data_IF_986458995668
#
_entry.id   IF_986458995668
#
_cell.length_a   1.000
_cell.length_b   1.000
_cell.length_c   1.000
_cell.angle_alpha   90.00
_cell.angle_beta   90.00
_cell.angle_gamma   90.00
#
_symmetry.space_group_name_H-M   'P 1'
#
loop_
_entity.id
_entity.type
_entity.pdbx_description
1 polymer ?
#
# COMPACT_ATOMS: atom_id res chain seq x y z
N UNK A 1 -9.02 4.72 -27.73
CA UNK A 1 -8.63 5.15 -26.73
C UNK A 1 -7.35 5.94 -26.31
N UNK A 2 -6.30 5.11 -26.36
CA UNK A 2 -4.77 5.71 -25.72
C UNK A 2 -4.47 7.00 -26.66
N UNK A 3 -4.60 6.98 -27.91
CA UNK A 3 -4.70 8.49 -28.53
C UNK A 3 -5.42 10.14 -27.96
N UNK A 4 -6.54 9.22 -27.51
CA UNK A 4 -7.28 10.26 -27.37
C UNK A 4 -7.00 11.24 -26.19
N UNK A 5 -6.57 10.09 -25.12
CA UNK A 5 -6.07 9.96 -23.46
C UNK A 5 -5.09 11.08 -23.88
N UNK A 6 -3.60 10.56 -24.65
CA UNK A 6 -2.62 11.59 -24.29
C UNK A 6 -2.76 12.91 -25.75
N UNK A 7 -3.26 13.00 -26.36
CA UNK A 7 -3.58 14.11 -27.81
C UNK A 7 -4.56 14.62 -27.31
N UNK A 8 -5.50 14.33 -26.75
CA UNK A 8 -7.11 15.33 -27.02
C UNK A 8 -7.43 15.52 -25.56
N UNK A 9 -7.64 14.82 -24.63
CA UNK A 9 -8.16 14.62 -22.91
C UNK A 9 -6.82 15.43 -22.10
N UNK A 10 -5.52 14.57 -21.66
CA UNK A 10 -4.66 14.81 -20.56
C UNK A 10 -4.05 16.15 -20.76
N UNK A 11 -3.59 16.40 -22.62
CA UNK A 11 -3.07 18.00 -22.41
C UNK A 11 -3.86 19.21 -22.34
N UNK A 12 -5.46 19.13 -22.05
CA UNK A 12 -5.96 20.10 -21.76
C UNK A 12 -5.77 20.77 -20.25
N UNK A 13 -4.96 19.59 -19.72
CA UNK A 13 -5.21 19.77 -18.09
C UNK A 13 -3.59 20.31 -17.63
N UNK A 14 -2.93 20.82 -18.80
CA UNK A 14 -1.26 20.96 -18.07
C UNK A 14 -0.52 20.68 -17.26
N UNK A 15 -0.98 19.19 -16.69
CA UNK A 15 -0.30 18.89 -15.36
C UNK A 15 1.29 19.16 -15.25
N UNK A 16 2.12 19.25 -16.01
CA UNK A 16 3.49 19.42 -16.18
C UNK A 16 3.74 21.22 -15.05
N UNK A 17 2.41 21.81 -15.37
CA UNK A 17 2.86 23.09 -14.90
C UNK A 17 2.62 22.82 -13.08
N UNK A 18 2.34 22.18 -12.70
CA UNK A 18 2.55 21.76 -11.34
C UNK A 18 4.00 21.48 -11.16
N UNK A 19 4.86 21.43 -11.61
CA UNK A 19 6.20 20.66 -11.85
C UNK A 19 7.23 21.71 -12.23
N UNK A 20 6.56 22.33 -13.21
CA UNK A 20 7.49 23.52 -13.53
C UNK A 20 7.82 24.83 -13.19
N UNK A 21 8.70 25.64 -13.32
CA UNK A 21 9.02 26.95 -13.18
C UNK A 21 8.26 28.16 -14.17
N UNK A 22 8.06 29.32 -13.77
CA UNK A 22 7.28 30.39 -14.32
C UNK A 22 9.25 31.37 -14.47
N UNK A 23 9.27 31.04 -15.63
CA UNK A 23 10.10 31.55 -16.58
C UNK A 23 10.49 32.98 -16.69
N UNK A 24 9.53 33.64 -16.94
CA UNK A 24 9.46 35.29 -16.58
C UNK A 24 9.48 35.93 -15.39
N UNK A 25 8.58 35.47 -14.43
CA UNK A 25 8.38 35.29 -13.11
C UNK A 25 10.12 35.55 -12.17
N UNK A 26 10.48 34.30 -12.58
CA UNK A 26 11.22 33.71 -11.75
C UNK A 26 13.02 35.01 -12.15
N UNK A 27 12.64 35.38 -13.61
CA UNK A 27 13.69 36.06 -14.37
C UNK A 27 13.63 37.34 -13.74
N UNK A 28 12.16 37.69 -13.74
CA UNK A 28 12.21 39.17 -12.80
C UNK A 28 12.95 39.40 -11.73
N UNK A 29 12.58 37.98 -10.63
CA UNK A 29 13.29 38.26 -9.21
C UNK A 29 14.71 37.78 -9.17
N UNK A 30 14.90 37.37 -10.46
CA UNK A 30 16.70 37.10 -10.03
C UNK A 30 17.18 38.84 -11.09
N UNK A 31 16.41 38.89 -11.81
CA UNK A 31 17.14 41.14 -12.19
C UNK A 31 17.11 41.72 -11.06
N UNK A 32 16.01 41.43 -10.17
CA UNK A 32 15.88 42.51 -8.55
C UNK A 32 17.03 41.59 -8.00
N UNK A 33 17.17 40.59 -7.75
CA UNK A 33 18.54 39.74 -6.91
C UNK A 33 20.23 40.66 -6.99
N UNK A 34 19.93 40.88 -8.50
CA UNK A 34 21.80 41.14 -9.25
C UNK A 34 21.45 43.03 -9.30
N UNK A 35 20.34 43.73 -9.13
CA UNK A 35 20.76 44.66 -9.15
C UNK A 35 21.07 45.45 -7.68
N UNK A 36 20.89 44.40 -6.64
CA UNK A 36 21.57 44.38 -5.22
C UNK A 36 23.09 44.20 -5.10
N UNK A 37 23.68 43.33 -6.36
CA UNK A 37 25.27 42.74 -6.05
C UNK A 37 26.04 43.37 -6.54
N UNK A 38 26.84 43.47 -6.30
CA UNK A 38 28.00 43.69 -7.46
C UNK A 38 28.69 42.83 -8.33
N UNK A 39 28.98 42.83 -9.75
CA UNK A 39 29.20 42.25 -10.57
C UNK A 39 30.88 41.74 -10.71
N UNK A 40 30.94 40.28 -9.97
CA UNK A 40 32.16 39.96 -10.10
C UNK A 40 32.95 40.02 -11.61
N UNK A 41 34.35 39.85 -11.42
CA UNK A 41 34.93 39.55 -12.71
C UNK A 41 34.93 38.07 -13.04
N UNK A 42 34.71 37.03 -12.81
CA UNK A 42 34.66 35.71 -12.79
C UNK A 42 33.40 35.22 -12.09
N UNK A 43 33.03 34.10 -12.54
CA UNK A 43 32.00 33.27 -11.69
C UNK A 43 32.38 32.94 -10.46
N UNK A 44 31.60 32.75 -9.31
CA UNK A 44 32.02 32.26 -8.17
C UNK A 44 31.96 30.44 -7.84
N UNK A 45 30.88 30.29 -8.78
CA UNK A 45 31.15 28.51 -8.92
C UNK A 45 30.63 28.25 -10.71
N UNK A 46 31.42 27.14 -10.97
CA UNK A 46 31.20 26.63 -12.14
C UNK A 46 30.12 25.43 -12.03
N UNK A 47 29.36 25.59 -11.08
CA UNK A 47 28.58 24.07 -11.02
C UNK A 47 27.53 24.05 -11.42
N UNK A 48 27.07 24.35 -12.56
CA UNK A 48 25.76 24.70 -13.71
C UNK A 48 24.62 23.56 -13.02
N UNK A 49 25.02 22.08 -12.82
CA UNK A 49 24.11 21.03 -12.60
C UNK A 49 23.71 21.39 -11.12
N UNK A 50 23.97 22.05 -10.27
CA UNK A 50 23.43 21.74 -9.17
C UNK A 50 22.10 23.05 -9.06
N UNK A 51 22.18 23.91 -10.24
CA UNK A 51 20.53 24.36 -9.95
C UNK A 51 19.52 23.11 -10.45
N UNK A 52 18.93 22.61 -9.49
CA UNK A 52 17.55 22.09 -9.56
C UNK A 52 16.34 22.50 -9.08
N UNK A 53 15.10 22.17 -10.32
CA UNK A 53 14.09 22.72 -9.33
C UNK A 53 13.77 22.30 -7.68
N UNK A 54 13.26 22.89 -7.29
CA UNK A 54 12.37 22.85 -5.98
C UNK A 54 11.06 23.06 -5.95
N UNK A 55 10.41 22.10 -5.40
CA UNK A 55 8.71 21.64 -5.22
C UNK A 55 8.44 22.28 -4.11
N UNK A 56 7.84 23.19 -4.00
CA UNK A 56 7.12 23.98 -2.85
C UNK A 56 5.60 22.70 -2.86
N UNK A 57 4.62 23.55 -3.01
CA UNK A 57 3.07 22.61 -2.39
C UNK A 57 2.72 21.94 -3.54
N UNK A 58 3.25 21.84 -4.61
CA UNK A 58 2.89 21.37 -6.19
C UNK A 58 1.50 22.58 -6.42
N UNK A 59 2.08 23.55 -6.43
CA UNK A 59 1.36 25.03 -7.07
C UNK A 59 1.45 25.26 -8.66
N UNK A 60 0.82 25.10 -9.85
CA UNK A 60 1.09 25.95 -11.49
C UNK A 60 2.19 26.60 -11.26
N UNK A 61 2.71 26.06 -11.96
CA UNK A 61 4.20 27.30 -11.91
C UNK A 61 5.03 28.02 -11.19
N UNK A 62 4.58 27.21 -9.69
CA UNK A 62 5.24 27.64 -8.80
C UNK A 62 6.48 26.88 -8.16
N UNK A 63 7.06 26.02 -9.04
CA UNK A 63 8.10 25.23 -8.54
C UNK A 63 9.30 26.82 -8.46
N UNK A 64 10.55 26.57 -8.15
CA UNK A 64 11.73 27.42 -7.64
C UNK A 64 12.89 26.67 -8.07
N UNK A 65 13.76 27.90 -8.02
CA UNK A 65 15.18 27.43 -8.30
C UNK A 65 15.82 28.34 -7.29
N UNK A 66 17.18 28.09 -6.71
CA UNK A 66 18.08 28.51 -5.96
C UNK A 66 18.46 29.85 -6.78
N UNK A 67 17.38 31.05 -6.30
CA UNK A 67 18.45 31.78 -7.03
C UNK A 67 20.04 32.66 -6.86
N UNK A 68 20.47 32.15 -5.28
CA UNK A 68 21.56 33.14 -4.76
C UNK A 68 22.50 31.88 -5.38
N UNK A 69 22.27 30.79 -5.40
CA UNK A 69 23.65 30.07 -5.85
C UNK A 69 23.58 30.26 -7.73
N UNK A 70 22.61 30.63 -8.34
CA UNK A 70 22.43 30.95 -10.03
C UNK A 70 23.08 32.59 -9.95
N UNK A 71 23.06 33.34 -8.77
CA UNK A 71 23.97 34.83 -9.33
C UNK A 71 25.76 34.12 -8.99
N UNK A 72 26.16 33.16 -8.10
CA UNK A 72 27.30 32.95 -8.54
C UNK A 72 27.57 32.18 -9.00
N UNK A 73 26.74 31.56 -9.93
CA UNK A 73 26.95 31.00 -11.37
C UNK A 73 27.13 31.61 -12.65
N UNK A 74 26.31 32.56 -12.56
CA UNK A 74 25.95 33.55 -14.08
C UNK A 74 26.12 34.77 -14.32
N UNK A 75 26.37 35.39 -13.25
CA UNK A 75 26.50 36.85 -12.73
C UNK A 75 28.06 37.32 -12.70
N UNK A 76 28.94 37.49 -14.14
CA UNK A 76 30.13 37.72 -13.95
C UNK A 76 30.32 38.69 -14.96
N UNK A 77 30.90 39.39 -15.21
CA UNK A 77 31.37 40.23 -16.53
C UNK A 77 32.18 39.57 -17.55
N UNK A 78 31.36 39.32 -18.63
CA UNK A 78 31.71 38.93 -19.65
C UNK A 78 32.42 39.77 -20.86
N UNK A 79 33.27 38.82 -21.54
CA UNK A 79 34.27 40.07 -22.38
C UNK A 79 33.18 40.07 -23.89
N UNK A 80 33.02 41.34 -24.47
CA UNK A 80 31.86 41.31 -25.56
C UNK A 80 32.39 42.98 -25.60
N UNK A 81 31.93 42.92 -27.82
CA UNK A 81 31.83 44.24 -27.89
C UNK A 81 31.00 45.22 -27.65
N UNK A 82 30.08 45.05 -26.37
CA UNK A 82 29.05 45.93 -26.44
C UNK A 82 28.67 45.50 -24.84
N UNK A 83 28.68 46.78 -24.48
CA UNK A 83 28.45 46.82 -22.48
C UNK A 83 27.00 46.11 -23.00
N UNK A 84 26.35 45.64 -23.06
CA UNK A 84 24.78 44.86 -22.78
C UNK A 84 24.68 44.86 -21.59
N UNK A 85 24.08 44.89 -20.44
CA UNK A 85 24.08 44.43 -19.42
C UNK A 85 24.24 43.21 -18.84
N UNK A 86 25.11 43.31 -18.13
CA UNK A 86 26.07 41.98 -17.05
C UNK A 86 24.47 41.33 -16.79
N UNK A 87 24.01 41.88 -16.01
CA UNK A 87 22.14 41.02 -15.60
C UNK A 87 21.77 40.80 -16.85
N UNK A 88 21.43 41.44 -17.92
CA UNK A 88 20.89 40.43 -19.26
C UNK A 88 21.00 39.56 -19.82
N UNK A 89 22.75 39.11 -19.59
CA UNK A 89 23.55 38.40 -20.09
C UNK A 89 23.33 37.03 -18.67
N UNK A 90 23.13 37.36 -17.97
CA UNK A 90 23.45 36.26 -16.80
C UNK A 90 21.82 36.19 -16.69
N UNK A 91 20.63 36.64 -17.21
CA UNK A 91 18.95 35.89 -16.78
C UNK A 91 18.80 35.40 -18.50
N UNK A 92 19.90 35.51 -19.90
CA UNK A 92 19.42 34.98 -20.86
C UNK A 92 20.01 33.40 -20.12
N UNK A 93 21.48 33.45 -19.83
CA UNK A 93 22.32 32.26 -19.36
C UNK A 93 21.16 31.54 -18.15
N UNK A 94 20.55 31.80 -17.26
CA UNK A 94 19.57 31.08 -16.53
C UNK A 94 18.14 30.96 -17.20
N UNK A 95 18.00 31.57 -18.07
CA UNK A 95 16.57 31.30 -18.56
C UNK A 95 16.99 30.46 -20.31
N UNK A 96 18.06 29.81 -20.64
CA UNK A 96 18.26 28.45 -21.17
C UNK A 96 18.36 27.35 -19.97
N UNK A 97 18.58 27.76 -19.00
CA UNK A 97 19.06 26.55 -17.59
C UNK A 97 17.65 26.24 -17.44
N UNK A 98 16.58 27.44 -17.12
CA UNK A 98 15.54 26.95 -16.86
C UNK A 98 14.46 26.27 -17.81
N UNK A 99 14.36 26.68 -18.62
CA UNK A 99 13.93 26.24 -20.18
C UNK A 99 14.17 24.73 -20.00
N UNK A 100 15.81 24.44 -19.96
CA UNK A 100 16.11 22.80 -19.98
C UNK A 100 15.50 21.90 -18.95
N UNK A 101 15.42 22.44 -17.73
CA UNK A 101 14.77 21.97 -16.45
C UNK A 101 13.76 21.80 -16.87
N UNK A 102 12.87 22.60 -17.19
CA UNK A 102 11.14 22.83 -17.61
C UNK A 102 11.30 21.83 -18.51
N UNK A 103 11.94 21.48 -19.49
CA UNK A 103 11.84 20.45 -20.87
C UNK A 103 12.13 19.10 -19.66
N UNK A 104 13.05 18.96 -19.15
CA UNK A 104 13.36 17.73 -18.31
C UNK A 104 12.02 17.15 -17.45
N UNK A 105 11.67 17.91 -16.81
CA UNK A 105 10.14 18.34 -16.06
C UNK A 105 9.53 17.61 -17.05
N UNK A 106 8.85 18.40 -17.74
CA UNK A 106 7.79 17.85 -18.84
C UNK A 106 8.14 16.42 -19.62
N UNK A 107 8.96 16.02 -19.97
CA UNK A 107 9.14 14.98 -20.58
C UNK A 107 9.18 13.97 -19.49
N UNK A 108 9.49 14.11 -17.91
CA UNK A 108 9.51 13.33 -17.10
C UNK A 108 7.85 12.93 -17.09
N UNK A 109 6.65 14.47 -16.80
CA UNK A 109 5.63 13.81 -16.77
C UNK A 109 4.63 13.44 -17.81
N UNK A 110 5.30 13.50 -18.84
CA UNK A 110 4.87 12.72 -20.34
C UNK A 110 4.93 11.16 -19.99
N UNK A 111 6.55 10.39 -19.22
CA UNK A 111 6.11 8.97 -19.41
C UNK A 111 5.19 8.79 -18.39
N UNK A 112 5.28 9.56 -17.70
CA UNK A 112 4.58 9.50 -15.81
C UNK A 112 2.89 9.00 -17.08
N UNK A 113 2.23 10.02 -17.50
CA UNK A 113 1.29 10.07 -18.21
C UNK A 113 1.23 8.86 -19.16
N UNK A 114 2.17 8.81 -19.62
CA UNK A 114 2.13 7.31 -20.36
C UNK A 114 1.79 6.08 -19.89
N UNK A 115 2.55 5.78 -18.74
CA UNK A 115 2.23 4.89 -17.79
C UNK A 115 0.85 5.05 -17.22
N UNK A 116 0.63 6.08 -16.85
CA UNK A 116 -0.73 5.89 -16.01
C UNK A 116 -2.21 5.72 -17.19
N UNK A 117 -1.80 6.28 -18.30
CA UNK A 117 -2.87 5.67 -19.43
C UNK A 117 -2.59 3.93 -20.20
N UNK A 118 -1.53 3.80 -19.92
CA UNK A 118 -0.86 2.30 -20.05
C UNK A 118 -1.93 1.61 -18.66
N UNK A 119 -1.74 2.18 -17.39
CA UNK A 119 -2.44 0.81 -16.53
C UNK A 119 -3.99 1.43 -16.12
N UNK A 120 -4.54 2.12 -16.76
CA UNK A 120 -6.09 2.48 -16.89
C UNK A 120 -6.54 1.61 -18.12
N UNK A 121 -5.56 1.47 -19.19
CA UNK A 121 -6.32 0.50 -20.37
C UNK A 121 -5.65 -1.13 -19.87
N UNK A 122 -5.09 -1.32 -18.76
CA UNK A 122 -4.74 -2.79 -18.32
C UNK A 122 -6.01 -3.14 -17.70
N UNK A 123 -6.12 -1.98 -16.66
CA UNK A 123 -7.54 -2.05 -16.00
C UNK A 123 -8.60 -2.15 -16.09
N UNK A 124 -8.74 -1.46 -17.54
CA UNK A 124 -10.00 -1.77 -18.26
C UNK A 124 -10.00 -3.33 -19.34
N UNK A 125 -9.09 -3.70 -19.81
CA UNK A 125 -8.60 -4.91 -20.36
C UNK A 125 -9.23 -5.78 -19.44
N UNK A 126 -8.53 -5.88 -18.01
CA UNK A 126 -8.60 -7.42 -17.06
C UNK A 126 -10.77 -7.01 -16.85
N UNK A 127 -10.85 -5.88 -16.30
CA UNK A 127 -12.23 -5.49 -15.82
C UNK A 127 -13.49 -6.36 -17.01
N UNK A 128 -13.47 -5.94 -18.10
CA UNK A 128 -14.55 -5.79 -19.24
C UNK A 128 -14.06 -7.24 -20.38
N UNK A 129 -12.53 -7.90 -20.50
CA UNK A 129 -12.48 -8.47 -21.77
C UNK A 129 -11.44 -9.61 -20.66
N UNK A 130 -11.06 -9.84 -20.01
CA UNK A 130 -10.21 -10.84 -19.56
C UNK A 130 -10.77 -12.12 -19.18
N UNK A 131 -10.09 -13.09 -19.50
CA UNK A 131 -11.22 -14.62 -18.71
C UNK A 131 -11.36 -14.85 -17.93
N UNK A 132 -10.49 -13.85 -16.91
CA UNK A 132 -10.12 -14.48 -15.97
C UNK A 132 -10.20 -12.96 -14.44
N UNK A 133 -11.03 -12.25 -15.56
CA UNK A 133 -11.28 -10.77 -14.54
C UNK A 133 -12.74 -10.69 -14.37
N UNK A 134 -13.36 -9.75 -13.58
CA UNK A 134 -14.84 -9.78 -13.69
C UNK A 134 -15.99 -9.70 -14.72
N UNK A 135 -15.32 -9.59 -15.85
CA UNK A 135 -16.23 -9.52 -16.99
C UNK A 135 -17.39 -8.53 -17.18
N UNK A 136 -17.44 -7.51 -16.64
CA UNK A 136 -18.56 -6.56 -16.78
C UNK A 136 -18.86 -6.56 -17.96
N UNK A 137 -20.30 -5.89 -18.17
CA UNK A 137 -20.83 -6.28 -19.35
C UNK A 137 -21.10 -4.77 -20.01
N UNK A 138 -21.09 -3.56 -19.06
CA UNK A 138 -21.84 -2.35 -19.62
C UNK A 138 -20.52 -1.20 -17.95
N UNK A 139 -20.12 -0.34 -18.88
CA UNK A 139 -19.75 1.03 -18.33
C UNK A 139 -20.56 1.86 -17.62
N UNK A 140 -20.25 1.76 -16.45
CA UNK A 140 -21.45 2.69 -15.63
C UNK A 140 -20.95 3.30 -14.50
N UNK A 141 -21.25 4.27 -13.22
CA UNK A 141 -20.90 4.55 -12.26
C UNK A 141 -20.44 3.49 -11.07
N UNK A 142 -21.15 1.95 -11.37
CA UNK A 142 -20.88 1.52 -10.32
C UNK A 142 -19.62 0.17 -11.20
N UNK A 143 -19.70 0.62 -12.30
CA UNK A 143 -18.28 -0.37 -12.84
C UNK A 143 -18.01 0.62 -14.00
N UNK A 144 -17.01 1.67 -13.19
CA UNK A 144 -16.52 2.37 -14.20
C UNK A 144 -15.40 1.52 -15.45
N UNK A 145 -14.98 2.58 -16.29
CA UNK A 145 -13.75 2.29 -17.18
C UNK A 145 -12.40 2.16 -16.30
N UNK A 146 -11.82 2.64 -15.17
CA UNK A 146 -10.94 3.02 -14.14
C UNK A 146 -11.92 2.99 -13.01
N UNK A 147 -11.12 2.05 -11.87
CA UNK A 147 -11.49 2.58 -10.73
C UNK A 147 -11.60 4.11 -10.08
N UNK A 148 -12.37 4.05 -9.05
CA UNK A 148 -12.28 5.44 -8.40
C UNK A 148 -10.92 5.29 -7.69
N UNK A 149 -9.74 6.85 -7.95
CA UNK A 149 -8.88 6.19 -6.57
C UNK A 149 -9.28 7.25 -5.23
N UNK A 150 -10.45 7.98 -5.51
CA UNK A 150 -10.24 9.37 -4.58
C UNK A 150 -12.07 9.37 -3.94
N UNK A 151 -11.85 9.97 -2.95
CA UNK A 151 -13.36 9.62 -2.23
C UNK A 151 -13.13 11.82 -2.24
N UNK A 152 -14.23 12.18 -2.91
CA UNK A 152 -14.95 13.30 -3.42
C UNK A 152 -16.05 13.88 -2.27
N UNK A 153 -15.87 15.32 -1.67
CA UNK A 153 -17.09 15.46 -1.03
C UNK A 153 -18.05 15.54 -1.32
N UNK A 154 -18.99 14.73 -0.40
CA UNK A 154 -20.56 14.21 -0.60
C UNK A 154 -20.62 13.41 -1.68
N UNK A 155 -19.81 12.62 -1.73
CA UNK A 155 -19.62 11.56 -2.69
C UNK A 155 -19.92 11.82 -3.90
N UNK A 156 -20.33 13.00 -4.58
CA UNK A 156 -20.20 13.55 -5.85
C UNK A 156 -19.30 13.30 -7.15
N UNK A 157 -19.29 12.54 -7.85
CA UNK A 157 -18.53 12.08 -9.01
C UNK A 157 -18.74 13.44 -9.97
N UNK A 158 -17.81 14.42 -10.36
CA UNK A 158 -17.67 15.70 -10.99
C UNK A 158 -16.76 15.66 -12.05
N UNK A 159 -17.42 16.40 -13.47
CA UNK A 159 -16.68 16.70 -14.42
C UNK A 159 -14.93 17.35 -14.22
N UNK A 160 -14.02 16.54 -14.55
CA UNK A 160 -12.49 17.01 -14.42
C UNK A 160 -12.69 18.41 -14.44
N UNK A 161 -13.53 19.08 -15.39
CA UNK A 161 -12.70 20.30 -15.99
C UNK A 161 -13.41 21.56 -14.30
N UNK A 162 -14.76 20.75 -13.70
CA UNK A 162 -15.55 21.19 -12.25
C UNK A 162 -14.63 20.53 -11.40
N UNK A 163 -13.36 19.96 -11.69
CA UNK A 163 -12.59 19.53 -10.30
C UNK A 163 -11.32 20.04 -10.22
N UNK A 164 -10.87 20.40 -11.49
CA UNK A 164 -9.85 21.44 -11.85
C UNK A 164 -9.95 22.92 -11.11
N UNK A 165 -11.29 23.45 -11.36
CA UNK A 165 -11.72 24.61 -10.46
C UNK A 165 -12.04 24.90 -9.18
N UNK A 166 -12.52 23.77 -8.95
CA UNK A 166 -12.63 23.89 -6.96
C UNK A 166 -11.45 23.16 -6.68
N UNK A 167 -10.68 22.14 -6.99
CA UNK A 167 -9.33 22.18 -6.44
C UNK A 167 -8.93 23.53 -6.35
N UNK A 168 -8.66 24.66 -7.34
CA UNK A 168 -8.09 25.88 -7.34
C UNK A 168 -8.79 26.85 -6.27
N UNK A 169 -10.30 26.37 -6.10
CA UNK A 169 -11.16 28.02 -5.29
C UNK A 169 -11.67 27.66 -3.88
N UNK A 170 -11.54 26.41 -3.79
CA UNK A 170 -12.62 25.94 -2.34
C UNK A 170 -11.56 25.02 -1.96
N UNK A 171 -11.10 25.71 -0.93
CA UNK A 171 -10.29 24.70 0.10
C UNK A 171 -10.80 24.01 1.11
N UNK A 172 -12.63 23.64 1.29
CA UNK A 172 -13.47 22.20 1.56
C UNK A 172 -13.12 21.40 0.60
N UNK A 173 -13.15 22.23 -0.87
CA UNK A 173 -13.40 20.60 -1.35
C UNK A 173 -11.79 20.07 -1.79
N UNK A 174 -10.88 20.69 -1.38
CA UNK A 174 -9.33 20.05 -1.67
C UNK A 174 -8.86 19.41 -0.09
N UNK A 175 -9.70 20.03 1.08
CA UNK A 175 -9.71 19.17 2.04
C UNK A 175 -10.27 17.94 2.33
N UNK A 176 -11.07 17.49 1.81
CA UNK A 176 -12.08 16.55 1.90
C UNK A 176 -11.85 15.65 0.32
N UNK A 177 -10.94 15.67 -0.69
CA UNK A 177 -10.26 15.22 -1.78
C UNK A 177 -10.15 14.14 -1.08
N UNK A 178 -10.20 12.99 -0.79
CA UNK A 178 -9.18 11.99 -0.30
C UNK A 178 -8.77 10.60 -1.40
N UNK A 179 -7.55 10.54 -1.25
CA UNK A 179 -7.46 8.83 -2.18
C UNK A 179 -8.04 8.17 -1.33
N UNK A 180 -8.40 7.05 -2.09
CA UNK A 180 -8.58 5.88 -1.46
C UNK A 180 -7.20 4.97 -1.16
N UNK A 181 -7.22 3.45 -0.59
CA UNK A 181 -6.58 2.85 -0.37
C UNK A 181 -6.40 2.00 -1.08
N UNK A 182 -5.54 1.05 -1.37
CA UNK A 182 -5.00 -0.21 -2.16
C UNK A 182 -3.60 -0.85 -2.12
N UNK A 183 -3.02 -1.21 -3.19
CA UNK A 183 -1.39 -1.84 -3.23
C UNK A 183 -1.68 -1.73 -4.81
N UNK A 184 0.09 -1.67 -4.67
CA UNK A 184 0.84 -1.60 -6.10
C UNK A 184 1.78 -2.68 -6.44
N UNK A 185 1.03 -3.08 -7.55
CA UNK A 185 1.87 -4.64 -7.93
C UNK A 185 3.34 -4.65 -8.19
N UNK A 186 3.75 -5.22 -7.36
CA UNK A 186 5.40 -5.79 -7.28
C UNK A 186 6.49 -4.29 -6.82
N UNK A 187 5.42 -3.74 -5.93
CA UNK A 187 6.11 -2.38 -5.23
C UNK A 187 6.93 -2.91 -4.25
N UNK A 188 7.38 -1.76 -3.18
CA UNK A 188 7.50 -2.14 -1.79
C UNK A 188 6.41 -1.71 -0.88
N UNK A 189 6.02 -2.80 -0.06
CA UNK A 189 4.65 -2.53 0.70
C UNK A 189 5.43 -1.83 1.70
N UNK A 190 6.32 -1.60 2.01
CA UNK A 190 7.03 -0.31 3.18
C UNK A 190 6.71 0.63 2.62
N UNK A 191 7.10 0.81 1.35
CA UNK A 191 6.45 2.60 0.86
C UNK A 191 4.97 2.89 1.29
N UNK A 192 4.82 3.96 1.71
CA UNK A 192 3.69 4.53 1.31
C UNK A 192 3.40 4.98 0.07
N UNK A 193 2.72 4.24 -1.10
CA UNK A 193 2.26 5.24 -1.50
C UNK A 193 1.17 6.20 -1.99
N UNK A 194 0.52 6.11 -0.82
CA UNK A 194 -0.50 7.52 -0.88
C UNK A 194 -0.64 8.20 0.55
N UNK A 195 0.17 9.49 0.88
CA UNK A 195 -0.19 9.93 1.91
C UNK A 195 -1.14 10.82 2.30
N UNK A 196 -1.89 10.98 2.00
CA UNK A 196 -3.36 11.63 1.96
C UNK A 196 -4.87 11.50 1.91
N UNK A 197 -5.38 10.10 2.66
CA UNK A 197 -6.17 9.28 2.55
C UNK A 197 -7.31 8.70 3.38
N UNK A 198 -8.39 8.39 2.93
CA UNK A 198 -9.07 7.52 3.77
C UNK A 198 -9.08 6.53 4.50
N UNK A 199 -7.31 6.01 3.72
CA UNK A 199 -6.40 5.28 4.70
C UNK A 199 -5.86 6.31 5.57
N UNK A 200 -6.04 5.87 7.13
CA UNK A 200 -5.60 6.61 7.96
C UNK A 200 -4.67 6.91 8.39
N UNK A 201 -3.85 8.38 8.06
CA UNK A 201 -2.73 8.86 8.24
C UNK A 201 -2.30 9.35 9.50
N UNK A 202 -1.75 8.10 10.23
CA UNK A 202 -1.24 8.17 11.73
C UNK A 202 -0.08 9.53 11.69
N UNK A 203 0.80 9.62 10.86
CA UNK A 203 1.89 10.29 10.62
C UNK A 203 3.23 9.75 11.64
N UNK A 204 4.62 10.28 12.04
CA UNK A 204 5.31 9.47 12.44
C UNK A 204 5.02 9.53 14.12
N UNK A 205 4.33 10.68 14.45
CA UNK A 205 4.19 10.54 16.14
C UNK A 205 2.69 11.16 16.50
N UNK A 206 2.33 10.75 17.44
CA UNK A 206 1.23 11.22 18.14
C UNK A 206 0.58 13.00 17.31
N UNK A 207 1.06 13.97 18.25
CA UNK A 207 0.97 14.91 17.53
C UNK A 207 0.62 15.47 15.71
N UNK A 208 1.08 14.04 14.94
CA UNK A 208 1.05 14.51 13.55
C UNK A 208 -1.07 14.23 13.36
N UNK A 209 -1.32 13.51 14.39
CA UNK A 209 -2.79 13.07 13.88
C UNK A 209 -3.94 13.02 15.29
N UNK A 210 -3.49 13.79 16.49
CA UNK A 210 -3.88 13.01 17.76
C UNK A 210 -5.16 12.68 17.46
N UNK A 211 -6.70 13.22 17.10
CA UNK A 211 -8.37 12.41 17.12
C UNK A 211 -7.84 11.00 16.64
N UNK A 212 -6.56 10.98 15.59
CA UNK A 212 -7.06 9.59 14.66
C UNK A 212 -6.25 8.17 15.95
N UNK A 213 -5.29 8.94 16.35
CA UNK A 213 -4.63 7.96 17.64
C UNK A 213 -5.52 7.85 18.59
N UNK A 214 -6.88 8.69 18.93
CA UNK A 214 -7.21 8.28 20.44
C UNK A 214 -8.06 7.57 19.50
N UNK A 215 -8.55 7.45 18.70
CA UNK A 215 -10.10 7.27 17.90
C UNK A 215 -9.10 5.33 17.87
N UNK A 216 -8.00 4.92 17.38
CA UNK A 216 -7.81 3.72 17.13
C UNK A 216 -7.17 3.46 18.51
N UNK A 217 -6.75 3.73 19.50
CA UNK A 217 -6.59 3.44 20.74
C UNK A 217 -7.58 3.06 21.74
N UNK A 218 -8.68 3.70 21.50
CA UNK A 218 -10.07 2.86 21.79
C UNK A 218 -10.62 1.73 21.07
N UNK A 219 -10.30 1.90 19.58
CA UNK A 219 -10.82 0.89 19.18
C UNK A 219 -10.10 -0.46 19.71
N UNK A 220 -8.71 -0.37 19.51
CA UNK A 220 -7.88 -1.14 20.68
C UNK A 220 -8.18 -1.75 21.86
N UNK A 221 -8.23 -0.66 22.58
CA UNK A 221 -8.91 -1.26 23.72
C UNK A 221 -10.40 -2.22 23.67
N UNK A 222 -11.18 -1.44 22.84
CA UNK A 222 -12.37 -2.65 22.98
C UNK A 222 -12.31 -4.01 22.43
N UNK A 223 -11.08 -3.72 21.60
CA UNK A 223 -10.99 -5.38 21.18
C UNK A 223 -9.67 -5.97 21.81
N UNK A 224 -9.03 -5.47 22.32
CA UNK A 224 -8.22 -5.85 23.84
C UNK A 224 -9.22 -6.70 25.00
N UNK A 225 -9.96 -5.81 25.44
CA UNK A 225 -11.17 -6.24 26.47
C UNK A 225 -11.90 -6.94 26.01
N UNK A 226 -12.57 -7.57 24.76
CA UNK A 226 -13.45 -8.37 24.14
C UNK A 226 -12.89 -9.80 23.65
N UNK A 227 -11.76 -9.37 23.20
CA UNK A 227 -11.28 -11.14 22.91
C UNK A 227 -9.76 -11.57 23.25
N UNK A 228 -9.51 -12.81 22.97
CA UNK A 228 -8.47 -13.27 23.53
C UNK A 228 -6.78 -13.17 22.60
N UNK A 229 -7.82 -12.03 21.27
CA UNK A 229 -6.47 -12.08 20.40
C UNK A 229 -7.17 -11.20 19.33
N UNK A 230 -6.18 -10.75 18.37
CA UNK A 230 -6.76 -10.12 16.60
C UNK A 230 -5.50 -10.85 15.83
N UNK A 231 -6.61 -10.85 14.38
CA UNK A 231 -5.73 -11.22 13.17
C UNK A 231 -5.45 -9.65 12.71
N UNK A 232 -4.35 -9.04 12.13
CA UNK A 232 -4.03 -8.38 11.79
C UNK A 232 -3.63 -8.38 9.99
N UNK A 233 -4.69 -8.08 9.20
CA UNK A 233 -4.68 -7.69 7.89
C UNK A 233 -3.79 -6.91 7.21
N UNK A 234 -3.18 -7.33 6.49
CA UNK A 234 -2.06 -6.70 5.30
C UNK A 234 -1.20 -6.09 6.31
N UNK A 235 -0.81 -6.57 7.47
CA UNK A 235 0.15 -5.70 8.45
C UNK A 235 1.87 -5.46 7.67
N UNK A 236 2.31 -5.79 6.81
CA UNK A 236 3.45 -5.45 6.03
C UNK A 236 2.97 -3.68 5.52
N UNK A 237 1.74 -3.04 5.37
CA UNK A 237 1.34 -1.80 5.00
C UNK A 237 1.15 -1.35 5.91
N UNK A 238 1.00 -1.71 7.10
CA UNK A 238 0.63 -0.71 8.33
C UNK A 238 1.80 0.12 8.96
N UNK A 239 2.54 1.19 9.30
CA UNK A 239 3.51 1.76 9.85
C UNK A 239 3.57 0.76 10.96
N UNK A 240 4.82 0.40 10.74
CA UNK A 240 5.65 -0.11 12.24
C UNK A 240 5.83 0.37 13.23
N UNK A 241 5.73 1.55 13.89
CA UNK A 241 5.59 2.47 14.39
C UNK A 241 4.10 2.89 15.05
N UNK A 242 3.03 2.70 14.50
CA UNK A 242 1.49 2.62 14.92
C UNK A 242 1.13 1.10 14.96
N UNK A 243 1.44 -0.03 14.38
CA UNK A 243 1.38 -1.52 14.97
C UNK A 243 1.87 -1.36 16.19
N UNK A 244 2.83 -1.17 16.61
CA UNK A 244 3.65 -1.60 17.88
C UNK A 244 2.88 -0.65 18.88
N UNK A 245 2.77 0.26 18.25
CA UNK A 245 1.96 1.10 19.52
C UNK A 245 0.82 0.95 20.30
N UNK A 246 -0.03 0.87 19.32
CA UNK A 246 -1.47 -0.40 19.49
C UNK A 246 -1.03 -1.43 20.20
N UNK A 247 -0.14 -2.59 19.23
CA UNK A 247 -0.14 -3.58 20.12
C UNK A 247 0.89 -3.96 21.21
N UNK A 248 0.79 -2.98 22.01
CA UNK A 248 1.67 -2.86 23.57
C UNK A 248 0.73 -2.03 23.67
N UNK A 249 -0.25 -1.22 23.62
CA UNK A 249 -1.53 -1.13 24.24
C UNK A 249 -2.70 -2.32 24.73
N UNK A 250 -2.36 -3.16 23.66
CA UNK A 250 -3.29 -4.23 23.82
C UNK A 250 -2.63 -5.29 24.76
N UNK A 251 -1.46 -5.39 24.69
CA UNK A 251 -0.94 -5.63 25.87
C UNK A 251 -0.46 -5.52 26.79
N UNK A 252 -0.97 -3.86 27.43
CA UNK A 252 -0.85 -3.65 28.33
C UNK A 252 -2.24 -4.04 29.42
N UNK A 253 -3.30 -4.12 28.26
CA UNK A 253 -4.72 -4.30 28.84
C UNK A 253 -4.93 -5.52 29.09
N UNK A 254 -4.27 -6.44 27.99
CA UNK A 254 -4.56 -7.95 28.28
C UNK A 254 -3.04 -8.71 28.02
N UNK A 255 -2.19 -9.21 29.09
CA UNK A 255 -0.84 -9.93 28.84
C UNK A 255 -0.61 -10.88 27.81
N UNK A 256 -1.77 -11.87 27.89
CA UNK A 256 -1.86 -13.00 27.39
C UNK A 256 -2.52 -12.82 25.38
N UNK A 257 -2.84 -11.26 24.98
CA UNK A 257 -3.40 -10.95 23.71
C UNK A 257 -2.62 -11.63 22.92
N UNK A 258 -3.27 -12.32 21.93
CA UNK A 258 -2.57 -13.33 20.89
C UNK A 258 -2.63 -12.74 19.70
N UNK A 259 -1.76 -12.49 18.90
CA UNK A 259 -1.13 -11.75 17.36
C UNK A 259 -1.18 -12.69 16.44
N UNK A 260 -2.50 -12.87 15.60
CA UNK A 260 -1.81 -13.38 14.10
C UNK A 260 -1.87 -12.39 13.15
N UNK A 261 -0.98 -12.54 12.31
CA UNK A 261 -0.45 -11.40 11.74
C UNK A 261 -0.45 -12.05 9.86
N UNK A 262 -1.37 -11.56 8.87
CA UNK A 262 -1.08 -11.82 7.50
C UNK A 262 0.44 -10.36 7.38
N UNK A 263 1.56 -11.53 7.29
CA UNK A 263 2.49 -10.64 6.69
C UNK A 263 3.27 -11.34 5.50
N UNK A 264 3.60 -10.40 4.58
CA UNK A 264 4.02 -10.59 3.14
C UNK A 264 5.12 -9.78 2.84
N UNK A 265 6.01 -9.62 3.70
CA UNK A 265 7.39 -8.78 2.96
C UNK A 265 8.33 -8.80 2.27
N UNK A 266 8.15 -9.92 1.17
CA UNK A 266 9.31 -10.54 0.57
C UNK A 266 10.75 -11.01 1.32
N UNK A 267 10.46 -10.74 2.15
CA UNK A 267 11.77 -11.00 2.70
C UNK A 267 11.64 -11.64 4.14
N UNK A 268 12.35 -12.65 4.63
CA UNK A 268 12.31 -13.80 5.68
C UNK A 268 12.92 -12.36 6.91
N UNK A 269 13.86 -11.78 6.53
CA UNK A 269 14.86 -10.76 7.82
C UNK A 269 13.88 -9.43 7.95
N UNK A 270 13.00 -8.70 6.79
CA UNK A 270 11.89 -8.18 7.02
C UNK A 270 11.00 -8.43 7.96
N UNK A 271 10.34 -10.07 7.69
CA UNK A 271 9.41 -10.62 8.45
C UNK A 271 9.71 -10.28 9.88
N UNK A 272 10.80 -10.93 10.07
CA UNK A 272 11.65 -10.76 11.37
C UNK A 272 11.65 -9.43 12.25
N UNK A 273 11.83 -8.53 11.80
CA UNK A 273 11.63 -7.27 12.38
C UNK A 273 10.53 -7.34 12.40
N UNK A 274 9.69 -7.28 11.94
CA UNK A 274 7.93 -6.82 12.20
C UNK A 274 7.44 -8.04 13.45
N UNK A 275 7.89 -9.42 13.42
CA UNK A 275 7.31 -10.28 14.51
C UNK A 275 7.96 -9.46 16.04
N UNK A 276 9.50 -9.65 15.45
CA UNK A 276 9.85 -9.24 17.11
C UNK A 276 9.12 -7.70 17.61
N UNK A 277 9.15 -7.05 17.34
CA UNK A 277 8.82 -5.39 17.07
C UNK A 277 7.28 -5.93 17.56
N UNK A 278 6.19 -6.45 17.09
CA UNK A 278 4.98 -6.35 17.35
C UNK A 278 4.70 -7.48 18.21
N UNK A 279 5.92 -8.42 18.64
CA UNK A 279 5.61 -9.14 19.17
C UNK A 279 4.65 -10.46 18.78
N UNK A 280 4.56 -10.65 17.56
CA UNK A 280 3.80 -11.27 16.67
C UNK A 280 3.94 -13.06 17.03
N UNK A 281 2.50 -13.60 17.44
CA UNK A 281 2.65 -14.93 18.11
C UNK A 281 2.74 -16.16 16.79
N UNK A 282 1.91 -15.86 16.06
CA UNK A 282 1.56 -17.00 14.51
C UNK A 282 1.92 -15.93 13.14
N UNK A 283 2.09 -16.61 12.07
CA UNK A 283 1.94 -15.96 10.71
C UNK A 283 1.22 -16.79 10.24
N UNK A 284 0.54 -16.02 9.21
CA UNK A 284 -0.81 -16.74 8.35
C UNK A 284 0.14 -17.28 7.19
N UNK A 285 -0.08 -18.74 6.81
CA UNK A 285 1.05 -19.28 5.72
C UNK A 285 -0.02 -20.34 4.85
N UNK A 286 0.16 -20.17 3.77
CA UNK A 286 -0.41 -20.72 2.63
C UNK A 286 0.38 -21.89 2.13
N UNK A 287 1.61 -22.15 2.26
CA UNK A 287 2.01 -23.28 1.05
C UNK A 287 3.63 -23.78 1.65
N UNK A 288 3.50 -25.12 1.54
CA UNK A 288 4.56 -26.45 2.33
C UNK A 288 4.31 -27.07 3.94
N UNK A 289 3.59 -27.84 3.83
CA UNK A 289 3.48 -28.80 4.93
C UNK A 289 4.75 -29.08 5.45
N UNK A 290 5.84 -29.09 4.15
CA UNK A 290 7.25 -29.97 4.97
C UNK A 290 7.72 -28.93 5.61
N UNK A 291 8.00 -26.97 5.86
CA UNK A 291 8.62 -26.55 6.29
C UNK A 291 7.53 -26.20 8.00
N UNK A 292 6.63 -27.14 8.04
CA UNK A 292 5.45 -26.86 9.11
C UNK A 292 5.33 -28.12 9.99
N UNK A 293 6.29 -29.10 9.71
CA UNK A 293 6.33 -30.39 10.10
C UNK A 293 7.02 -30.75 11.42
N UNK A 294 7.85 -29.62 11.58
CA UNK A 294 8.24 -29.68 12.70
C UNK A 294 9.95 -30.43 12.74
N UNK A 295 10.62 -31.30 13.22
CA UNK A 295 11.82 -31.61 13.08
C UNK A 295 12.06 -32.96 12.49
N UNK A 296 13.07 -33.03 11.93
CA UNK A 296 13.23 -33.93 10.78
C UNK A 296 13.17 -35.77 11.71
N UNK A 297 12.47 -36.36 11.16
CA UNK A 297 12.34 -37.95 12.08
C UNK A 297 14.40 -37.91 12.36
N UNK A 298 14.68 -38.36 13.24
CA UNK A 298 16.01 -38.59 13.32
C UNK A 298 16.88 -37.85 13.95
N UNK A 299 16.17 -36.26 14.11
CA UNK A 299 17.06 -34.63 14.58
C UNK A 299 17.58 -35.12 15.86
N UNK A 300 18.57 -34.86 15.97
CA UNK A 300 19.50 -35.11 17.42
C UNK A 300 18.92 -34.81 18.67
N UNK A 301 18.53 -35.12 19.45
CA UNK A 301 18.16 -34.57 20.71
C UNK A 301 18.61 -33.98 21.71
N UNK A 302 17.88 -32.97 21.37
CA UNK A 302 18.20 -31.40 21.93
C UNK A 302 18.39 -31.47 23.68
N UNK A 303 19.77 -30.42 24.15
CA UNK A 303 19.99 -30.92 25.68
C UNK A 303 18.31 -29.79 26.24
N UNK A 304 18.07 -30.06 27.41
CA UNK A 304 16.84 -29.67 28.24
C UNK A 304 17.52 -28.17 28.91
N UNK A 305 18.75 -27.89 29.21
CA UNK A 305 19.23 -26.67 29.07
C UNK A 305 19.79 -26.05 27.56
N UNK A 306 19.17 -25.20 26.99
CA UNK A 306 19.61 -24.49 25.88
C UNK A 306 20.03 -22.80 25.95
N UNK A 307 20.56 -22.10 25.44
CA UNK A 307 20.21 -20.68 25.44
C UNK A 307 19.25 -20.49 24.66
N UNK A 308 18.67 -18.83 24.62
CA UNK A 308 17.94 -18.73 23.44
C UNK A 308 18.37 -18.43 22.27
N UNK A 309 17.99 -19.21 21.09
CA UNK A 309 18.50 -18.93 19.82
C UNK A 309 17.25 -18.38 19.14
N UNK A 310 17.83 -17.82 18.14
CA UNK A 310 16.63 -17.14 17.48
C UNK A 310 16.16 -18.91 16.39
N UNK A 311 14.84 -18.22 16.92
CA UNK A 311 13.86 -19.30 15.94
C UNK A 311 12.74 -18.67 15.12
N UNK A 312 12.49 -19.64 14.12
CA UNK A 312 11.33 -19.40 13.19
C UNK A 312 9.79 -19.37 13.67
N UNK A 313 9.10 -17.88 13.60
CA UNK A 313 7.92 -17.60 14.19
C UNK A 313 7.24 -18.23 14.02
N UNK A 314 6.27 -19.10 15.02
CA UNK A 314 4.93 -19.76 15.05
C UNK A 314 3.78 -19.59 13.65
N UNK A 315 3.55 -20.92 12.87
CA UNK A 315 2.84 -20.48 11.80
C UNK A 315 1.18 -21.04 12.00
N UNK A 316 0.58 -20.10 11.66
CA UNK A 316 -0.92 -20.19 11.35
C UNK A 316 -1.16 -20.78 10.23
N UNK A 317 -1.61 -22.76 9.96
CA UNK A 317 -1.51 -22.87 8.56
C UNK A 317 -3.34 -22.98 7.99
N UNK A 318 -3.75 -22.47 7.29
CA UNK A 318 -4.87 -22.75 7.10
C UNK A 318 -4.95 -23.75 6.15
N UNK A 319 -6.19 -24.47 5.88
CA UNK A 319 -6.72 -25.18 4.33
C UNK A 319 -7.45 -24.47 3.40
N UNK A 320 -7.95 -23.48 3.77
CA UNK A 320 -8.31 -22.47 3.21
C UNK A 320 -8.79 -20.93 4.12
N UNK A 321 -8.05 -19.94 3.45
CA UNK A 321 -8.39 -18.58 4.01
C UNK A 321 -9.57 -18.27 3.70
N UNK A 322 -10.37 -16.93 4.06
CA UNK A 322 -11.60 -15.98 2.98
C UNK A 322 -11.18 -15.76 1.87
N UNK A 323 -10.39 -14.75 1.66
CA UNK A 323 -9.83 -14.67 0.61
C UNK A 323 -9.57 -15.90 -0.84
N UNK A 324 -8.98 -17.40 -0.41
CA UNK A 324 -9.07 -18.08 -1.10
C UNK A 324 -9.99 -18.59 -2.11
N UNK A 325 -9.77 -18.72 -3.47
CA UNK A 325 -10.96 -19.68 -4.43
C UNK A 325 -11.21 -20.67 -3.70
N UNK A 326 -12.47 -20.75 -4.21
CA UNK A 326 -12.95 -22.36 -3.70
C UNK A 326 -11.87 -23.46 -4.20
N UNK A 327 -11.87 -24.74 -3.21
CA UNK A 327 -11.10 -25.52 -3.55
C UNK A 327 -11.58 -26.56 -4.82
N UNK A 328 -12.66 -26.68 -4.40
CA UNK A 328 -13.62 -27.24 -5.58
C UNK A 328 -14.10 -27.00 -6.50
N UNK A 329 -13.77 -25.58 -7.39
CA UNK A 329 -13.46 -24.88 -8.15
C UNK A 329 -12.34 -24.85 -8.83
N UNK A 330 -11.39 -24.84 -8.33
CA UNK A 330 -10.17 -25.11 -8.60
C UNK A 330 -9.25 -26.16 -8.76
N UNK A 331 -9.51 -27.23 -8.23
CA UNK A 331 -8.85 -28.50 -7.88
C UNK A 331 -10.53 -29.41 -8.27
N UNK A 332 -10.36 -29.93 -7.08
CA UNK A 332 -11.69 -31.03 -7.00
C UNK A 332 -11.94 -31.33 -5.42
N UNK A 333 -13.35 -31.87 -5.20
CA UNK A 333 -13.64 -32.05 -3.53
C UNK A 333 -12.96 -33.19 -3.40
N UNK A 334 -12.60 -33.84 -3.88
CA UNK A 334 -11.59 -34.83 -3.41
C UNK A 334 -10.53 -34.62 -2.69
N UNK A 335 -10.06 -33.03 -3.16
CA UNK A 335 -8.63 -32.45 -2.61
C UNK A 335 -8.90 -32.26 -1.14
N UNK A 336 -10.21 -31.79 -1.04
CA UNK A 336 -10.56 -31.60 0.50
C UNK A 336 -10.22 -32.04 1.35
N UNK A 337 -10.35 -33.28 1.84
CA UNK A 337 -10.60 -34.17 2.98
C UNK A 337 -9.02 -34.49 3.10
N UNK A 338 -8.12 -34.86 1.89
CA UNK A 338 -6.81 -35.27 2.40
C UNK A 338 -5.68 -33.89 2.87
N UNK A 339 -6.50 -32.55 2.03
CA UNK A 339 -5.49 -31.10 2.14
C UNK A 339 -6.13 -30.72 3.80
N UNK A 340 -7.41 -31.17 4.47
CA UNK A 340 -7.64 -30.88 5.85
C UNK A 340 -6.76 -31.72 6.93
N UNK A 341 -6.23 -32.75 6.29
CA UNK A 341 -5.52 -33.71 7.21
C UNK A 341 -4.40 -33.16 6.75
N UNK A 342 -3.84 -33.15 6.16
CA UNK A 342 -2.13 -33.12 6.00
C UNK A 342 -2.16 -31.46 6.95
N UNK A 343 -3.10 -30.21 6.84
CA UNK A 343 -3.09 -29.36 7.70
C UNK A 343 -2.82 -29.54 8.81
N UNK A 344 -3.93 -30.58 9.69
CA UNK A 344 -4.11 -30.96 10.56
C UNK A 344 -3.11 -31.55 11.79
N UNK A 345 -2.21 -32.33 10.47
CA UNK A 345 -0.95 -33.36 10.87
C UNK A 345 0.19 -32.09 11.21
N UNK A 346 0.14 -31.41 10.24
CA UNK A 346 1.58 -30.44 10.74
C UNK A 346 1.93 -29.76 12.15
N UNK A 347 3.02 -29.64 12.42
CA UNK A 347 3.38 -29.06 14.30
C UNK A 347 3.16 -27.68 14.21
N UNK A 348 2.13 -27.03 13.89
CA UNK A 348 1.79 -25.30 14.15
C UNK A 348 -0.28 -25.65 14.54
N UNK A 349 -0.05 -24.05 14.53
CA UNK A 349 -1.41 -23.86 14.87
C UNK A 349 -2.03 -24.03 13.41
N UNK A 350 -3.20 -24.85 13.69
CA UNK A 350 -4.43 -24.53 12.07
C UNK A 350 -5.61 -24.04 12.32
N UNK A 351 -6.35 -23.88 11.12
CA UNK A 351 -7.80 -23.28 11.51
C UNK A 351 -8.40 -23.37 9.44
N UNK A 352 -9.34 -23.05 9.51
CA UNK A 352 -10.23 -23.20 8.64
C UNK A 352 -11.59 -22.39 8.61
N UNK A 353 -11.75 -21.92 7.22
CA UNK A 353 -12.50 -21.00 6.68
C UNK A 353 -14.27 -21.33 6.60
N UNK A 354 -15.36 -21.12 7.51
CA UNK A 354 -16.58 -21.77 7.48
C UNK A 354 -16.96 -21.72 6.09
N UNK A 355 -17.40 -22.71 5.67
CA UNK A 355 -17.43 -22.91 4.08
C UNK A 355 -16.98 -24.01 3.54
N UNK A 356 -15.16 -24.56 4.03
CA UNK A 356 -14.90 -25.46 3.67
C UNK A 356 -15.39 -27.01 3.79
N UNK A 357 -15.53 -27.11 4.96
CA UNK A 357 -15.55 -28.19 5.95
C UNK A 357 -17.31 -28.91 5.47
N UNK A 358 -18.25 -27.56 5.17
CA UNK A 358 -19.75 -27.75 4.60
C UNK A 358 -19.29 -28.13 3.26
N UNK A 359 -18.29 -28.33 2.35
CA UNK A 359 -18.39 -28.50 1.23
C UNK A 359 -18.65 -27.34 0.23
N UNK A 360 -18.79 -26.12 0.35
CA UNK A 360 -19.32 -25.21 -0.19
C UNK A 360 -18.56 -25.32 -1.62
N UNK A 361 -19.25 -25.55 -3.03
CA UNK A 361 -19.22 -25.47 -4.43
C UNK A 361 -18.58 -24.89 -5.08
N UNK A 362 -19.02 -23.25 -4.41
CA UNK A 362 -18.53 -21.88 -4.98
C UNK A 362 -17.56 -20.86 -4.05
N UNK A 363 -17.02 -19.85 -4.66
CA UNK A 363 -16.49 -19.52 -3.80
C UNK A 363 -17.01 -18.12 -3.16
N UNK A 364 -17.06 -18.32 -1.59
CA UNK A 364 -17.90 -17.09 -0.93
C UNK A 364 -17.13 -15.69 -0.98
N UNK A 365 -17.61 -14.87 -1.80
CA UNK A 365 -17.38 -13.42 -2.09
C UNK A 365 -17.13 -12.58 -0.86
N UNK A 366 -16.71 -11.98 -0.03
CA UNK A 366 -16.85 -11.26 0.99
C UNK A 366 -16.93 -10.04 0.61
N UNK A 367 -17.70 -9.76 -0.99
CA UNK A 367 -17.99 -8.50 -0.90
C UNK A 367 -19.69 -8.58 -1.56
N UNK A 368 -19.78 -9.51 -2.32
CA UNK A 368 -21.02 -9.61 -3.28
C UNK A 368 -21.93 -11.12 -2.31
N UNK A 369 -21.20 -11.57 -1.69
CA UNK A 369 -22.49 -12.77 -1.78
C UNK A 369 -23.26 -12.27 -0.62
N UNK A 370 -24.95 -12.27 -0.54
CA UNK A 370 -25.39 -12.44 0.56
C UNK A 370 -26.26 -13.32 1.38
N UNK A 371 -26.60 -14.74 1.01
CA UNK A 371 -27.03 -15.65 1.55
C UNK A 371 -26.22 -16.27 2.62
N UNK A 372 -26.73 -16.64 3.51
CA UNK A 372 -26.26 -17.17 5.28
C UNK A 372 -26.07 -18.60 4.84
N UNK A 373 -25.33 -18.89 5.96
CA UNK A 373 -25.07 -20.21 6.06
C UNK A 373 -26.21 -20.98 6.74
N UNK A 374 -25.76 -21.96 6.31
CA UNK A 374 -26.92 -23.55 7.19
C UNK A 374 -26.42 -23.27 8.63
N UNK A 375 -28.08 -23.17 9.15
CA UNK A 375 -28.36 -22.84 10.60
C UNK A 375 -27.66 -24.25 11.18
N UNK A 376 -27.18 -23.91 12.43
CA UNK A 376 -26.83 -25.44 13.36
C UNK A 376 -28.48 -26.38 13.74
N UNK A 377 -28.40 -27.46 13.20
CA UNK A 377 -29.47 -28.32 13.60
C UNK A 377 -29.52 -29.48 13.02
N UNK A 378 -30.69 -30.47 12.90
CA UNK A 378 -30.82 -31.42 12.21
C UNK A 378 -31.42 -31.57 10.94
N UNK A 379 -32.16 -30.65 10.42
CA UNK A 379 -33.07 -30.43 9.29
C UNK A 379 -32.39 -30.40 8.19
N UNK A 380 -33.03 -30.78 6.83
CA UNK A 380 -32.42 -31.03 5.55
C UNK A 380 -31.08 -29.96 4.89
N UNK A 381 -31.74 -28.60 5.37
CA UNK A 381 -30.47 -27.47 5.17
C UNK A 381 -30.06 -26.83 6.41
N UNK A 382 -29.56 -27.90 7.39
CA UNK A 382 -29.07 -27.41 8.48
C UNK A 382 -27.68 -28.33 8.34
N UNK A 383 -26.69 -27.44 9.23
CA UNK A 383 -25.66 -28.55 9.20
C UNK A 383 -25.50 -28.79 10.63
N UNK A 384 -24.42 -29.82 11.01
CA UNK A 384 -24.27 -30.68 12.32
C UNK A 384 -23.07 -31.35 12.02
N UNK A 385 -22.70 -32.12 13.25
CA UNK A 385 -21.45 -32.62 13.13
C UNK A 385 -21.37 -33.69 12.13
N UNK A 386 -22.39 -34.45 11.91
CA UNK A 386 -22.55 -35.27 10.68
C UNK A 386 -22.32 -34.61 9.15
N UNK A 387 -22.36 -33.37 9.26
CA UNK A 387 -22.39 -32.71 7.83
C UNK A 387 -21.03 -32.52 7.06
N UNK A 388 -20.98 -33.74 6.04
CA UNK A 388 -19.76 -33.46 5.57
C UNK A 388 -18.36 -33.69 5.84
N UNK A 389 -17.66 -32.67 5.95
CA UNK A 389 -15.93 -33.16 6.51
C UNK A 389 -16.13 -32.94 7.86
N UNK A 390 -17.15 -32.32 8.45
CA UNK A 390 -16.96 -31.86 9.92
C UNK A 390 -16.84 -33.46 10.93
N UNK A 391 -17.32 -34.26 10.72
CA UNK A 391 -16.38 -35.57 11.49
C UNK A 391 -15.13 -36.24 11.38
N UNK A 392 -14.79 -35.64 9.87
CA UNK A 392 -13.15 -36.00 9.55
C UNK A 392 -12.42 -35.00 10.43
N UNK A 393 -12.96 -33.48 10.41
CA UNK A 393 -12.15 -32.50 11.02
C UNK A 393 -12.62 -32.52 12.75
N UNK A 394 -13.38 -33.20 13.33
CA UNK A 394 -13.73 -33.84 14.81
C UNK A 394 -12.52 -34.38 14.99
N UNK A 395 -11.80 -35.77 14.07
CA UNK A 395 -11.24 -36.62 14.24
C UNK A 395 -9.84 -35.87 14.62
N UNK A 396 -9.91 -35.53 13.45
CA UNK A 396 -8.18 -34.61 13.37
C UNK A 396 -7.87 -33.86 13.94
N UNK A 397 -8.70 -32.41 15.02
CA UNK A 397 -8.36 -32.08 15.62
C UNK A 397 -8.27 -32.53 17.15
N UNK A 398 -9.00 -33.65 17.30
CA UNK A 398 -9.06 -34.66 18.72
C UNK A 398 -7.70 -35.24 18.64
N UNK A 399 -7.15 -36.24 17.68
CA UNK A 399 -5.67 -36.46 17.25
C UNK A 399 -4.69 -35.44 17.14
N UNK A 400 -4.55 -34.09 16.77
CA UNK A 400 -4.00 -33.10 17.35
C UNK A 400 -3.64 -32.66 18.30
N UNK A 401 -4.46 -32.69 19.29
CA UNK A 401 -5.00 -31.87 20.34
C UNK A 401 -4.35 -33.24 21.54
N UNK A 402 -4.32 -34.20 21.20
CA UNK A 402 -3.82 -35.56 22.04
C UNK A 402 -2.05 -35.63 21.68
N UNK A 403 -1.73 -35.59 20.58
CA UNK A 403 -0.56 -35.62 20.07
C UNK A 403 0.63 -34.53 20.64
N UNK A 404 -0.21 -33.01 20.86
CA UNK A 404 0.33 -31.94 21.12
C UNK A 404 0.12 -32.27 23.18
N UNK A 405 -0.71 -32.61 23.64
CA UNK A 405 -0.69 -32.99 24.64
C UNK A 405 0.13 -33.85 25.47
N UNK A 406 0.89 -35.06 24.58
CA UNK A 406 1.46 -36.13 24.78
C UNK A 406 3.02 -35.20 24.29
N UNK A 407 2.91 -33.76 24.46
CA UNK A 407 4.20 -33.45 23.46
C UNK A 407 5.01 -33.80 22.16
N UNK A 408 4.21 -34.56 21.59
CA UNK A 408 4.83 -34.70 20.31
C UNK A 408 4.90 -33.88 19.03
N UNK A 409 6.19 -33.48 18.30
CA UNK A 409 6.81 -32.10 17.72
C UNK A 409 7.35 -32.68 16.71
N UNK A 410 6.87 -33.94 16.12
CA UNK A 410 6.98 -34.44 14.47
C UNK A 410 5.92 -34.80 14.05
#
# INVERSE_FOLDING_TARGET
>A
IRRYFLNDLLPKYKLHEYYTINVEETLKEFRELLSTLECPLVPYSEEDHLIQIKHGKYERLKSTVDLDLASQIYYYKRSGPSSHDDIEQACEALSDRLIYLNHIVNDKIQEHLVRAVDNTLGACRYHFFAHDGPNFERITLQTPFVGNYFAYPNGEFKHPDEIEQLIETDITYQSYCMAHNGWVMNDDPLRNFAEDIIKLRFGQKYEDSPALWDYMKEYTRLVATTFHGARLDNCHSTPLVVAQTLMDYARELNPEFYILAELFTGSDQTDTVFVNKLAINSLVRGRLTARFGGDAIGSFFQPSCRPILPLMTHSFYYDQTHDNPCPIERRSVQDVLPRAACVAMACCANGSNRGYDELVPHHIDVVHERRFYPKAGNGERESNESTNLIPAKLIFNKLHHELCSKGYDQ
#
